data_IF_411050105412
#
_entry.id   IF_411050105412
#
_cell.length_a   1.000
_cell.length_b   1.000
_cell.length_c   1.000
_cell.angle_alpha   90.00
_cell.angle_beta   90.00
_cell.angle_gamma   90.00
#
_symmetry.space_group_name_H-M   'P 1'
#
loop_
_entity.id
_entity.type
_entity.pdbx_description
1 polymer ?
#
# COMPACT_ATOMS: atom_id res chain seq x y z
N UNK A 1 -56.37 -48.56 6.25
CA UNK A 1 -56.06 -47.46 7.26
C UNK A 1 -54.77 -48.45 8.35
N UNK A 2 -53.95 -47.21 8.03
CA UNK A 2 -52.43 -47.60 8.71
C UNK A 2 -52.31 -46.40 9.88
N UNK A 3 -52.49 -46.96 10.88
CA UNK A 3 -52.19 -46.05 12.12
C UNK A 3 -50.51 -46.51 12.53
N UNK A 4 -49.86 -44.79 12.19
CA UNK A 4 -48.18 -45.19 13.16
C UNK A 4 -48.57 -43.87 13.69
N UNK A 5 -47.96 -43.76 15.00
CA UNK A 5 -48.00 -42.59 15.50
C UNK A 5 -46.47 -41.63 15.70
N UNK A 6 -46.41 -40.67 15.99
CA UNK A 6 -44.97 -39.87 16.07
C UNK A 6 -44.25 -40.46 17.75
N UNK A 7 -43.06 -40.41 17.05
CA UNK A 7 -41.64 -40.47 18.12
C UNK A 7 -40.45 -39.39 18.07
N UNK A 8 -40.54 -38.20 18.63
CA UNK A 8 -39.41 -37.20 18.95
C UNK A 8 -38.39 -37.75 19.29
N UNK A 9 -37.04 -37.64 18.06
CA UNK A 9 -35.80 -37.55 18.20
C UNK A 9 -35.05 -36.14 19.23
N UNK A 10 -34.61 -36.67 20.36
CA UNK A 10 -34.11 -35.49 20.42
C UNK A 10 -32.55 -35.39 19.97
N UNK A 11 -32.49 -33.90 19.27
CA UNK A 11 -30.58 -34.23 18.81
C UNK A 11 -29.61 -33.85 19.86
N UNK A 12 -28.58 -34.88 20.23
CA UNK A 12 -27.87 -34.46 21.23
C UNK A 12 -26.34 -33.95 20.52
N UNK A 13 -26.24 -32.52 21.23
CA UNK A 13 -24.89 -32.08 21.06
C UNK A 13 -23.27 -32.78 21.44
N UNK A 14 -22.78 -32.00 20.83
CA UNK A 14 -20.88 -32.45 20.95
C UNK A 14 -20.75 -33.25 19.66
N UNK A 15 -19.63 -32.65 18.95
CA UNK A 15 -18.15 -32.33 19.76
C UNK A 15 -17.78 -31.55 18.55
N UNK A 16 -16.64 -30.32 19.42
CA UNK A 16 -15.37 -29.48 19.04
C UNK A 16 -15.10 -30.12 18.05
N UNK A 17 -15.01 -29.07 16.61
CA UNK A 17 -13.78 -29.07 15.63
C UNK A 17 -12.96 -28.07 16.03
N UNK A 18 -11.73 -28.71 16.05
CA UNK A 18 -10.57 -27.95 16.58
C UNK A 18 -10.05 -26.99 15.22
N UNK A 19 -9.82 -25.32 15.31
CA UNK A 19 -9.56 -24.59 14.31
C UNK A 19 -8.18 -24.34 14.45
N UNK A 20 -7.38 -25.37 13.72
CA UNK A 20 -5.94 -25.56 13.77
C UNK A 20 -5.86 -24.18 13.61
N UNK A 21 -5.16 -23.63 14.05
CA UNK A 21 -4.12 -22.53 13.21
C UNK A 21 -3.04 -22.38 12.87
N UNK A 22 -2.94 -22.92 11.80
CA UNK A 22 -1.47 -22.68 10.99
C UNK A 22 -0.75 -22.15 11.45
N UNK A 23 -0.01 -21.50 12.46
CA UNK A 23 0.98 -20.90 13.08
C UNK A 23 2.44 -20.81 11.77
N UNK A 24 2.27 -20.22 10.41
CA UNK A 24 3.70 -20.22 9.94
C UNK A 24 4.48 -19.65 11.09
N UNK A 25 5.43 -20.00 11.13
CA UNK A 25 6.88 -19.73 11.75
C UNK A 25 7.53 -18.85 10.77
N UNK A 26 7.58 -17.16 11.00
CA UNK A 26 8.37 -16.71 10.22
C UNK A 26 9.71 -16.81 10.59
N UNK A 27 10.60 -17.93 9.09
CA UNK A 27 11.68 -18.09 9.37
C UNK A 27 12.47 -16.59 9.73
N UNK A 28 13.43 -16.75 10.44
CA UNK A 28 15.06 -16.13 10.15
C UNK A 28 15.21 -15.46 8.57
N UNK A 29 14.29 -14.12 8.90
CA UNK A 29 14.85 -13.44 7.28
C UNK A 29 15.94 -13.17 7.35
N UNK A 30 16.78 -13.59 6.90
CA UNK A 30 18.34 -13.66 5.74
C UNK A 30 18.75 -12.34 5.38
N UNK A 31 19.38 -11.49 6.16
CA UNK A 31 19.64 -10.90 5.63
C UNK A 31 20.25 -10.48 3.82
N UNK A 32 21.40 -11.51 3.81
CA UNK A 32 21.68 -11.65 2.83
C UNK A 32 21.15 -12.15 1.59
N UNK A 33 19.75 -11.93 1.35
CA UNK A 33 18.87 -12.45 0.51
C UNK A 33 18.29 -11.49 0.14
N UNK A 34 18.26 -9.87 0.96
CA UNK A 34 17.89 -8.85 0.30
C UNK A 34 19.26 -7.51 -0.03
N UNK A 35 20.57 -8.20 -0.20
CA UNK A 35 21.55 -7.25 -0.20
C UNK A 35 21.55 -6.80 -1.82
N UNK A 36 20.90 -7.81 -3.13
CA UNK A 36 21.00 -7.38 -4.45
C UNK A 36 19.96 -6.06 -4.73
N UNK A 37 19.10 -5.43 -3.04
CA UNK A 37 18.48 -4.25 -3.19
C UNK A 37 19.14 -3.18 -3.38
N UNK A 38 20.54 -3.08 -2.50
CA UNK A 38 21.65 -1.89 -2.75
C UNK A 38 22.26 -2.17 -4.03
N UNK A 39 22.16 -2.97 -5.54
CA UNK A 39 23.22 -3.03 -6.25
C UNK A 39 21.96 -2.72 -7.47
N UNK A 40 20.54 -2.56 -7.11
CA UNK A 40 20.13 -1.92 -7.90
C UNK A 40 20.53 -0.39 -8.78
N UNK A 41 21.00 -0.04 -10.30
CA UNK A 41 21.21 1.00 -10.21
C UNK A 41 19.87 1.76 -10.24
N UNK A 42 20.17 3.43 -9.54
CA UNK A 42 19.70 4.30 -9.35
C UNK A 42 19.19 4.88 -10.99
N UNK A 43 18.02 5.45 -11.39
CA UNK A 43 17.45 6.27 -12.84
C UNK A 43 18.31 7.79 -12.49
N UNK A 44 18.43 7.87 -14.08
CA UNK A 44 18.95 9.32 -14.05
C UNK A 44 18.28 10.39 -13.27
N UNK A 45 18.61 11.45 -12.93
CA UNK A 45 18.07 12.82 -12.27
C UNK A 45 18.66 14.03 -12.61
N UNK A 46 17.51 14.72 -13.09
CA UNK A 46 18.10 16.30 -14.04
C UNK A 46 17.35 16.64 -12.84
N UNK A 47 18.46 18.34 -12.57
CA UNK A 47 18.01 19.47 -12.48
C UNK A 47 18.10 20.52 -12.95
N UNK A 48 16.96 20.93 -13.58
CA UNK A 48 16.79 21.86 -14.97
C UNK A 48 16.81 23.11 -14.01
N UNK A 49 17.14 24.19 -14.45
CA UNK A 49 17.11 25.58 -14.20
C UNK A 49 15.59 26.12 -14.44
N UNK A 50 15.57 27.09 -13.58
CA UNK A 50 13.58 27.61 -13.91
C UNK A 50 13.53 27.87 -15.54
N UNK A 51 14.65 28.82 -16.18
CA UNK A 51 14.63 28.91 -17.40
C UNK A 51 13.77 27.61 -18.04
N UNK A 52 14.45 26.43 -18.31
CA UNK A 52 14.41 24.86 -18.92
C UNK A 52 13.12 24.54 -18.31
N UNK A 53 12.61 24.69 -16.76
CA UNK A 53 11.72 24.14 -16.75
C UNK A 53 10.37 25.52 -16.31
N UNK A 54 10.65 26.49 -17.82
CA UNK A 54 9.47 27.09 -18.10
C UNK A 54 8.81 26.02 -19.64
N UNK A 55 9.15 25.53 -20.13
CA UNK A 55 8.70 24.55 -20.85
C UNK A 55 8.97 23.15 -21.05
N UNK A 56 7.58 22.26 -20.05
CA UNK A 56 8.30 21.10 -19.72
C UNK A 56 8.52 20.41 -21.06
N UNK A 57 7.96 20.53 -22.15
CA UNK A 57 8.19 19.40 -23.23
C UNK A 57 9.08 19.74 -24.08
N UNK A 58 10.06 21.05 -23.81
CA UNK A 58 11.45 21.16 -24.21
C UNK A 58 12.20 20.56 -23.70
N UNK A 59 12.24 20.10 -22.02
CA UNK A 59 12.99 19.79 -21.50
C UNK A 59 12.37 18.79 -21.39
N UNK A 60 11.84 17.74 -21.40
CA UNK A 60 11.75 16.35 -21.53
C UNK A 60 11.96 15.95 -22.86
N UNK A 61 11.91 16.60 -24.58
CA UNK A 61 12.90 16.28 -25.47
C UNK A 61 14.22 16.76 -25.39
N UNK A 62 15.15 17.32 -24.63
CA UNK A 62 16.12 17.50 -24.21
C UNK A 62 16.93 16.01 -23.53
N UNK A 63 16.07 15.00 -22.46
CA UNK A 63 16.35 14.37 -22.02
C UNK A 63 16.19 12.99 -22.38
N UNK A 64 15.00 12.83 -23.07
CA UNK A 64 14.50 11.89 -23.57
C UNK A 64 15.34 10.26 -23.95
N UNK A 65 16.29 11.00 -25.05
CA UNK A 65 17.35 10.36 -25.71
C UNK A 65 18.18 9.84 -25.04
N UNK A 66 18.45 10.22 -22.99
CA UNK A 66 19.26 9.51 -22.47
C UNK A 66 17.91 8.36 -21.65
N UNK A 67 17.06 9.32 -20.96
CA UNK A 67 16.28 8.46 -20.05
C UNK A 67 15.40 7.56 -20.73
N UNK A 68 15.23 7.74 -22.20
CA UNK A 68 13.93 6.02 -22.74
C UNK A 68 15.36 4.98 -22.30
N UNK A 69 16.27 4.93 -22.45
CA UNK A 69 17.55 3.62 -21.83
C UNK A 69 16.87 3.23 -20.30
N UNK A 70 16.59 4.18 -19.56
CA UNK A 70 16.49 3.82 -18.26
C UNK A 70 14.78 3.02 -18.41
N UNK A 71 13.56 3.72 -18.75
CA UNK A 71 12.36 3.64 -18.49
C UNK A 71 11.95 4.62 -17.88
N UNK A 72 12.49 5.15 -16.30
CA UNK A 72 12.55 6.04 -15.37
C UNK A 72 13.42 6.77 -15.13
N UNK A 73 12.98 8.04 -15.01
CA UNK A 73 13.73 9.21 -14.32
C UNK A 73 13.20 9.95 -13.46
N UNK A 74 13.93 10.57 -12.71
CA UNK A 74 13.56 11.78 -11.96
C UNK A 74 14.05 13.19 -12.56
N UNK A 75 13.34 14.04 -12.08
CA UNK A 75 12.93 15.54 -12.40
C UNK A 75 12.76 15.87 -11.26
N UNK A 76 14.04 16.86 -10.65
CA UNK A 76 14.17 17.50 -9.05
C UNK A 76 13.58 18.89 -9.49
N UNK A 77 12.29 19.55 -9.71
CA UNK A 77 11.80 21.10 -9.81
C UNK A 77 12.74 21.68 -8.81
N UNK A 78 12.82 22.95 -9.72
CA UNK A 78 13.45 24.33 -9.25
C UNK A 78 12.51 25.07 -9.03
N UNK A 79 11.28 24.67 -8.83
CA UNK A 79 10.31 25.75 -8.20
C UNK A 79 10.01 25.53 -6.78
N UNK A 80 10.10 25.55 -5.56
CA UNK A 80 9.12 25.77 -4.78
C UNK A 80 7.80 25.64 -4.30
N UNK A 81 6.76 25.44 -4.16
CA UNK A 81 5.65 25.83 -4.14
C UNK A 81 5.41 27.14 -2.79
N UNK A 82 4.54 27.84 -2.88
CA UNK A 82 4.32 29.08 -1.97
C UNK A 82 3.35 28.06 -0.96
N UNK A 83 2.54 27.59 -1.71
CA UNK A 83 1.38 27.02 -0.20
C UNK A 83 1.72 25.36 -0.59
N UNK A 84 1.87 24.85 0.97
CA UNK A 84 2.09 23.32 0.86
C UNK A 84 0.60 22.45 0.27
N UNK A 85 0.69 21.96 -0.44
CA UNK A 85 -0.17 20.90 -0.94
C UNK A 85 -1.35 20.63 0.28
N UNK A 86 -0.52 20.02 1.23
CA UNK A 86 -1.72 19.92 2.48
C UNK A 86 -3.02 21.41 2.61
N UNK A 87 -2.23 22.22 2.75
CA UNK A 87 -3.42 23.45 2.69
C UNK A 87 -4.35 23.59 1.68
N UNK A 88 -3.67 23.29 0.20
CA UNK A 88 -4.37 23.80 -0.45
C UNK A 88 -5.76 22.58 -0.62
N UNK A 89 -5.51 21.56 -0.17
CA UNK A 89 -6.25 20.58 -0.39
C UNK A 89 -7.49 20.74 0.81
N UNK A 90 -6.99 21.38 2.02
CA UNK A 90 -7.75 21.14 3.75
C UNK A 90 -8.65 22.88 3.52
N UNK A 91 -8.24 23.72 2.58
CA UNK A 91 -8.68 25.00 2.64
C UNK A 91 -9.36 25.56 1.23
N UNK A 92 -8.85 25.12 0.17
CA UNK A 92 -9.43 25.55 -0.98
C UNK A 92 -10.73 24.80 -1.80
N UNK A 93 -10.71 23.65 -0.78
CA UNK A 93 -12.18 22.71 -1.04
C UNK A 93 -12.25 22.01 0.17
N UNK A 94 -13.59 22.48 0.59
CA UNK A 94 -14.36 22.52 1.80
C UNK A 94 -14.73 20.88 2.12
N UNK A 95 -14.54 20.45 3.45
CA UNK A 95 -14.86 18.99 3.50
C UNK A 95 -14.12 17.83 2.29
N UNK A 96 -13.09 18.07 1.63
CA UNK A 96 -12.12 17.19 0.84
C UNK A 96 -11.91 15.72 1.86
N UNK A 97 -12.92 14.99 1.07
CA UNK A 97 -12.72 13.17 1.34
C UNK A 97 -12.04 12.88 0.26
N UNK A 98 -11.87 11.86 0.52
CA UNK A 98 -11.12 10.58 -0.54
C UNK A 98 -11.82 9.14 -0.24
N UNK A 99 -11.44 8.10 -1.04
CA UNK A 99 -12.05 7.24 -0.67
C UNK A 99 -10.31 5.99 -1.24
N UNK A 100 -10.43 5.32 -0.50
CA UNK A 100 -9.32 4.46 -0.39
C UNK A 100 -9.60 3.14 -1.47
N UNK A 101 -8.64 2.37 -1.38
CA UNK A 101 -8.66 1.22 -1.70
C UNK A 101 -7.93 -0.05 -0.93
N UNK A 102 -8.19 -1.20 -0.75
CA UNK A 102 -7.09 -1.85 0.03
C UNK A 102 -6.52 -2.83 -0.46
N UNK A 103 -5.22 -2.55 -0.56
CA UNK A 103 -4.44 -3.59 -1.56
C UNK A 103 -3.54 -4.67 -0.99
N UNK A 104 -4.18 -5.80 -1.18
CA UNK A 104 -3.43 -7.34 -0.32
C UNK A 104 -1.66 -7.17 -0.88
N UNK A 105 -1.05 -7.23 0.04
CA UNK A 105 0.70 -7.30 0.13
C UNK A 105 1.04 -8.63 -0.67
N UNK A 106 0.49 -9.92 -0.24
CA UNK A 106 0.78 -11.40 -0.58
C UNK A 106 0.28 -11.83 -2.01
N UNK A 107 1.08 -11.32 -2.81
CA UNK A 107 0.04 -11.53 -4.51
C UNK A 107 0.14 -13.12 -5.00
N UNK A 108 1.20 -13.31 -4.06
CA UNK A 108 1.82 -14.93 -4.58
C UNK A 108 0.60 -16.37 -4.41
N UNK A 109 -0.21 -15.97 -3.45
CA UNK A 109 -1.21 -16.85 -3.25
C UNK A 109 -2.39 -16.79 -4.02
N UNK A 110 -2.55 -16.22 -5.15
CA UNK A 110 -3.32 -15.73 -6.30
C UNK A 110 -3.28 -16.83 -7.61
N UNK A 111 -4.25 -17.21 -7.57
CA UNK A 111 -4.23 -17.90 -9.09
C UNK A 111 -5.16 -17.65 -10.14
N UNK A 112 -5.08 -18.17 -11.11
CA UNK A 112 -6.19 -17.95 -12.57
C UNK A 112 -7.08 -16.83 -12.38
N UNK A 113 -7.90 -18.02 -10.91
CA UNK A 113 -9.40 -17.31 -10.88
C UNK A 113 -9.39 -15.94 -10.28
N UNK A 114 -8.41 -15.41 -9.95
CA UNK A 114 -8.07 -14.55 -8.87
C UNK A 114 -8.37 -12.96 -9.77
N UNK A 115 -9.23 -12.23 -9.58
CA UNK A 115 -9.22 -10.96 -10.78
C UNK A 115 -8.84 -9.98 -9.37
N UNK A 116 -7.67 -9.25 -10.44
CA UNK A 116 -7.20 -8.17 -9.47
C UNK A 116 -8.39 -7.18 -8.70
N UNK A 117 -9.23 -7.51 -7.59
CA UNK A 117 -10.31 -6.99 -7.23
C UNK A 117 -9.95 -5.69 -6.44
N UNK A 118 -9.94 -4.80 -6.45
CA UNK A 118 -9.31 -3.56 -5.19
C UNK A 118 -10.31 -3.45 -4.57
N UNK A 119 -10.58 -4.20 -3.25
CA UNK A 119 -11.53 -3.99 -2.71
C UNK A 119 -11.97 -2.54 -1.95
N UNK A 120 -12.91 -2.21 -2.27
CA UNK A 120 -13.31 -0.82 -1.42
C UNK A 120 -12.93 -0.43 -0.19
N UNK A 121 -12.44 0.80 0.24
CA UNK A 121 -11.39 1.02 1.56
C UNK A 121 -12.02 1.92 2.26
N UNK A 122 -12.10 2.37 3.45
CA UNK A 122 -12.98 3.67 4.09
C UNK A 122 -12.48 4.90 3.14
N UNK A 123 -13.43 5.87 3.44
CA UNK A 123 -13.33 7.46 3.13
C UNK A 123 -12.23 7.98 4.37
N UNK A 124 -12.01 8.90 3.78
CA UNK A 124 -10.41 10.12 5.03
C UNK A 124 -11.04 11.20 4.25
N UNK A 125 -10.68 12.06 5.35
CA UNK A 125 -10.17 13.19 5.37
C UNK A 125 -8.61 13.40 5.18
N UNK A 126 -8.06 14.12 4.92
CA UNK A 126 -6.28 14.25 4.69
C UNK A 126 -5.53 14.03 6.01
N UNK A 127 -6.27 14.65 6.90
CA UNK A 127 -5.66 14.64 8.12
C UNK A 127 -5.89 13.06 8.87
N UNK A 128 -6.84 12.60 8.86
CA UNK A 128 -7.38 11.00 9.38
C UNK A 128 -6.53 10.37 8.60
N UNK A 129 -6.06 10.26 7.47
CA UNK A 129 -5.48 9.41 6.63
C UNK A 129 -3.75 8.97 7.04
N UNK A 130 -3.09 10.84 7.24
CA UNK A 130 -1.96 10.67 7.69
C UNK A 130 -1.70 10.24 9.52
N UNK A 131 -2.77 10.97 10.27
CA UNK A 131 -2.93 9.84 11.41
C UNK A 131 -2.43 8.59 11.72
N UNK A 132 -3.54 7.83 10.89
CA UNK A 132 -3.80 6.51 10.58
C UNK A 132 -2.50 6.15 9.92
N UNK A 133 -1.58 6.65 9.30
CA UNK A 133 -0.27 5.91 8.48
C UNK A 133 0.74 6.12 9.43
N UNK A 134 0.49 7.40 9.85
CA UNK A 134 1.75 7.43 11.12
C UNK A 134 1.23 6.48 12.24
N UNK A 135 0.26 6.65 13.18
CA UNK A 135 0.04 5.42 14.01
C UNK A 135 0.39 3.85 13.20
N UNK A 136 0.24 3.50 11.96
CA UNK A 136 0.50 2.01 11.72
C UNK A 136 1.83 1.82 11.90
N UNK A 137 2.83 3.34 11.07
CA UNK A 137 4.16 2.78 11.20
C UNK A 137 4.82 2.92 12.50
N UNK A 138 4.51 4.03 13.10
CA UNK A 138 4.94 3.67 14.73
C UNK A 138 4.64 2.48 15.43
N UNK A 139 3.44 1.88 15.12
CA UNK A 139 3.59 0.68 16.00
C UNK A 139 4.26 -0.59 15.49
N UNK A 140 4.90 -0.04 14.41
CA UNK A 140 5.52 -1.55 13.28
C UNK A 140 6.84 -1.38 13.68
N UNK A 141 7.23 0.09 14.03
CA UNK A 141 9.35 0.49 13.76
C UNK A 141 9.58 1.41 15.09
N UNK A 142 8.88 1.55 15.94
CA UNK A 142 8.98 2.05 17.21
C UNK A 142 8.73 1.15 18.61
N UNK A 143 7.66 0.59 18.41
CA UNK A 143 6.97 -0.35 19.84
C UNK A 143 8.63 -1.76 20.11
N UNK A 144 9.03 -1.78 18.96
CA UNK A 144 10.16 -2.70 19.54
C UNK A 144 11.71 -2.76 19.57
N UNK A 145 12.01 -1.31 20.04
CA UNK A 145 13.46 -0.76 20.41
C UNK A 145 13.33 -0.38 21.89
N UNK A 146 12.49 -0.98 22.65
CA UNK A 146 12.26 -1.12 24.27
C UNK A 146 12.78 -2.64 24.61
N UNK A 147 13.87 -2.67 24.90
CA UNK A 147 14.35 -3.22 25.60
C UNK A 147 15.81 -3.54 25.75
N UNK A 148 16.73 -2.88 26.41
CA UNK A 148 18.19 -2.70 26.97
C UNK A 148 18.96 -4.24 27.75
#
# INVERSE_FOLDING_TARGET
MGFATCGRRRRRKTTNEKNSSISYKVGEFDMSDVEWTNKIPECPVYHPSEKEFEDPFVNLHKIAPEASKFGICKIVSPIIASIPAALVLTKEKEDFMFETNIQPLRLSEWNEKDKITFMRGRKYTYHEFEAMANKAFLNRFYTSRGVS
#
